data_IF_932504286250
#
_entry.id   IF_932504286250
#
_cell.length_a   1.000
_cell.length_b   1.000
_cell.length_c   1.000
_cell.angle_alpha   90.00
_cell.angle_beta   90.00
_cell.angle_gamma   90.00
#
_symmetry.space_group_name_H-M   'P 1'
#
loop_
_entity.id
_entity.type
_entity.pdbx_description
1 polymer ?
#
# COMPACT_ATOMS: atom_id res chain seq x y z
N UNK A 1 11.57 -19.12 3.10
CA UNK A 1 11.85 -19.25 1.91
C UNK A 1 11.24 -17.73 1.61
N UNK A 2 12.40 -17.08 0.55
CA UNK A 2 12.26 -15.93 -0.27
C UNK A 2 11.74 -16.30 -1.78
N UNK A 3 10.88 -16.58 -2.45
CA UNK A 3 10.12 -16.69 -3.91
C UNK A 3 10.88 -16.15 -4.58
N UNK A 4 11.10 -14.78 -4.66
CA UNK A 4 12.04 -13.71 -5.57
C UNK A 4 12.44 -12.51 -4.61
N UNK A 5 13.00 -11.72 -5.21
CA UNK A 5 14.36 -10.90 -4.62
C UNK A 5 14.44 -9.85 -6.40
N UNK A 6 14.37 -8.49 -6.20
CA UNK A 6 14.68 -7.86 -7.18
C UNK A 6 15.61 -6.70 -6.87
N UNK A 7 16.36 -5.80 -7.23
CA UNK A 7 17.40 -4.84 -7.16
C UNK A 7 17.03 -3.83 -8.58
N UNK A 8 17.09 -2.39 -7.37
CA UNK A 8 16.89 -1.24 -8.86
C UNK A 8 17.29 0.11 -8.06
N UNK A 9 18.18 0.63 -8.82
CA UNK A 9 18.77 2.11 -8.55
C UNK A 9 17.85 3.13 -9.10
N UNK A 10 17.37 3.95 -8.26
CA UNK A 10 16.88 5.40 -8.43
C UNK A 10 18.03 6.68 -8.67
N UNK A 11 17.73 7.43 -9.69
CA UNK A 11 18.81 8.16 -10.02
C UNK A 11 18.70 9.69 -9.05
N UNK A 12 18.10 9.35 -7.71
CA UNK A 12 17.71 10.54 -6.94
C UNK A 12 18.35 10.62 -5.58
N UNK A 13 18.71 11.83 -5.10
CA UNK A 13 19.16 11.74 -3.73
C UNK A 13 18.35 10.98 -2.74
N UNK A 14 18.93 10.37 -1.63
CA UNK A 14 18.37 9.20 -0.64
C UNK A 14 17.22 9.65 0.09
N UNK A 15 17.24 11.25 0.76
CA UNK A 15 15.91 11.80 1.01
C UNK A 15 15.15 12.39 0.16
N UNK A 16 15.46 12.39 -0.73
CA UNK A 16 13.91 12.55 -1.83
C UNK A 16 13.77 11.10 -2.09
N UNK A 17 14.09 10.30 -2.37
CA UNK A 17 13.36 8.68 -2.88
C UNK A 17 12.54 8.16 -1.38
N UNK A 18 13.13 8.47 -0.09
CA UNK A 18 12.46 8.54 0.88
C UNK A 18 11.54 9.11 1.10
N UNK A 19 11.49 10.28 0.73
CA UNK A 19 10.20 11.00 0.59
C UNK A 19 9.19 10.83 -0.05
N UNK A 20 9.73 10.38 -1.41
CA UNK A 20 8.60 10.18 -2.12
C UNK A 20 7.76 8.22 -2.00
N UNK A 21 8.58 7.65 -1.54
CA UNK A 21 7.99 6.33 -0.42
C UNK A 21 7.02 6.86 0.24
N UNK A 22 7.09 7.82 1.23
CA UNK A 22 6.08 8.19 2.39
C UNK A 22 4.87 8.12 1.36
N UNK A 23 5.22 9.21 0.40
CA UNK A 23 4.19 10.25 -0.58
C UNK A 23 3.93 9.32 -1.78
N UNK A 24 3.78 8.48 -1.97
CA UNK A 24 3.44 7.48 -2.96
C UNK A 24 2.17 7.51 -3.15
N UNK A 25 1.76 7.49 -2.92
CA UNK A 25 0.10 7.82 -3.62
C UNK A 25 -0.82 9.02 -2.58
N UNK A 26 -1.66 9.52 -3.41
CA UNK A 26 -2.18 9.04 -4.48
C UNK A 26 -1.36 8.91 -5.83
N UNK A 27 -1.45 8.29 -6.81
CA UNK A 27 -0.63 8.03 -8.44
C UNK A 27 -1.17 7.50 -9.48
N UNK A 28 -0.72 8.23 -10.41
CA UNK A 28 -1.37 8.26 -11.67
C UNK A 28 -1.33 6.84 -12.55
N UNK A 29 -0.21 6.11 -12.31
CA UNK A 29 -0.22 4.55 -12.26
C UNK A 29 -0.55 3.18 -11.71
N UNK A 30 -0.77 3.42 -10.47
CA UNK A 30 -1.93 3.13 -9.17
C UNK A 30 -2.78 3.14 -9.19
N UNK A 31 -3.89 3.23 -9.73
CA UNK A 31 -5.21 4.00 -9.31
C UNK A 31 -5.84 2.64 -8.24
N UNK A 32 -5.44 1.60 -7.50
CA UNK A 32 -6.35 0.71 -7.05
C UNK A 32 -5.97 1.29 -5.43
N UNK A 33 -5.03 1.93 -4.94
CA UNK A 33 -5.02 2.45 -3.71
C UNK A 33 -6.12 3.71 -3.70
N UNK A 34 -6.98 3.19 -3.19
CA UNK A 34 -7.85 4.35 -2.74
C UNK A 34 -8.37 5.33 -1.23
N UNK A 35 -7.39 4.71 -0.22
CA UNK A 35 -7.18 5.25 1.02
C UNK A 35 -5.82 5.27 1.48
N UNK A 36 -5.17 5.38 2.63
CA UNK A 36 -3.73 5.72 3.09
C UNK A 36 -3.24 5.93 4.72
N UNK A 37 -3.47 5.37 5.64
CA UNK A 37 -3.66 5.76 6.85
C UNK A 37 -2.67 5.44 8.02
N UNK A 38 -1.92 6.72 8.82
CA UNK A 38 -0.74 6.04 9.36
C UNK A 38 -1.24 5.74 10.99
N UNK A 39 -1.48 4.53 11.18
CA UNK A 39 -2.18 3.91 12.43
C UNK A 39 -1.33 4.37 13.88
N UNK A 40 -0.05 4.01 13.20
CA UNK A 40 1.34 4.46 14.65
C UNK A 40 1.98 5.26 13.86
N UNK A 41 3.35 5.87 14.66
CA UNK A 41 3.99 6.49 14.32
C UNK A 41 5.02 6.64 15.56
N UNK A 42 6.44 6.41 15.69
CA UNK A 42 7.39 6.27 17.09
C UNK A 42 8.90 6.17 16.07
N UNK A 43 9.79 7.28 17.23
CA UNK A 43 11.17 7.21 16.46
C UNK A 43 11.45 6.60 17.86
N UNK A 44 12.43 5.09 17.76
CA UNK A 44 13.08 4.51 18.31
C UNK A 44 14.69 4.27 18.13
N UNK A 45 15.00 4.97 19.32
CA UNK A 45 16.92 4.84 19.12
C UNK A 45 16.95 5.37 17.46
N UNK A 46 16.44 6.98 17.26
CA UNK A 46 17.13 7.56 16.21
C UNK A 46 16.33 6.40 14.71
N UNK A 47 15.71 5.55 14.39
CA UNK A 47 14.84 5.05 13.72
C UNK A 47 13.43 5.18 13.79
N UNK A 48 13.05 5.76 12.70
CA UNK A 48 11.39 6.28 12.30
C UNK A 48 10.90 5.09 11.95
N UNK A 49 10.00 4.47 13.17
CA UNK A 49 9.07 3.01 12.67
C UNK A 49 7.43 4.16 12.40
N UNK A 50 6.82 3.33 11.43
CA UNK A 50 5.58 3.58 10.64
C UNK A 50 4.72 2.90 10.35
N UNK A 51 3.60 2.45 11.19
CA UNK A 51 2.83 1.56 10.58
C UNK A 51 1.28 2.36 9.74
N UNK A 52 0.84 1.55 8.84
CA UNK A 52 0.00 1.83 7.77
C UNK A 52 -0.75 1.22 7.73
N UNK A 53 -2.01 1.67 6.87
CA UNK A 53 -2.89 0.62 6.97
C UNK A 53 -3.13 1.38 5.37
N UNK A 54 -3.26 0.85 4.36
CA UNK A 54 -3.73 1.08 3.28
C UNK A 54 -5.08 0.17 2.36
N UNK A 55 -6.16 1.18 1.76
CA UNK A 55 -6.91 0.55 1.10
C UNK A 55 -6.97 0.45 -0.41
N UNK A 56 -7.13 -0.74 -0.84
CA UNK A 56 -7.22 -1.05 -2.23
C UNK A 56 -8.50 -1.79 -2.94
N UNK A 57 -8.54 -1.38 -4.24
CA UNK A 57 -9.47 -2.03 -5.17
C UNK A 57 -9.27 -2.48 -6.15
N UNK A 58 -9.35 -4.03 -5.63
CA UNK A 58 -9.12 -4.75 -6.74
C UNK A 58 -10.19 -5.43 -7.59
N UNK A 59 -9.99 -4.93 -8.92
CA UNK A 59 -11.14 -5.73 -9.95
C UNK A 59 -10.89 -7.13 -9.88
N UNK A 60 -11.83 -7.73 -9.61
CA UNK A 60 -12.01 -9.44 -9.89
C UNK A 60 -12.57 -9.79 -11.24
N UNK A 61 -12.20 -10.96 -11.74
CA UNK A 61 -12.10 -10.84 -13.24
C UNK A 61 -13.92 -12.06 -13.23
N UNK A 62 -14.48 -11.71 -14.26
CA UNK A 62 -15.82 -11.75 -14.50
C UNK A 62 -16.33 -13.22 -13.96
N UNK A 63 -15.60 -13.95 -14.50
CA UNK A 63 -16.01 -15.49 -13.97
C UNK A 63 -15.61 -15.68 -12.83
N UNK A 64 -14.85 -14.87 -11.72
CA UNK A 64 -14.79 -15.46 -10.48
C UNK A 64 -15.73 -14.79 -9.65
N UNK A 65 -16.45 -13.68 -10.10
CA UNK A 65 -17.31 -12.54 -9.59
C UNK A 65 -18.71 -13.63 -9.29
N UNK A 66 -18.87 -14.17 -10.66
CA UNK A 66 -20.16 -15.45 -11.26
C UNK A 66 -19.97 -16.94 -9.88
N UNK A 67 -18.78 -17.20 -9.65
CA UNK A 67 -18.88 -18.44 -8.85
C UNK A 67 -18.98 -18.32 -7.31
N UNK A 68 -18.67 -17.17 -7.23
CA UNK A 68 -18.39 -16.71 -5.44
C UNK A 68 -19.56 -15.98 -5.31
N UNK A 69 -20.12 -15.05 -6.14
CA UNK A 69 -21.19 -14.38 -5.59
C UNK A 69 -20.53 -13.15 -4.87
N UNK A 70 -18.70 -12.89 -5.08
CA UNK A 70 -18.36 -11.89 -4.30
C UNK A 70 -18.20 -10.91 -5.26
N UNK A 71 -19.40 -9.79 -4.91
CA UNK A 71 -18.71 -8.32 -5.24
C UNK A 71 -18.06 -7.20 -4.12
N UNK A 72 -16.89 -6.90 -4.20
CA UNK A 72 -16.03 -6.11 -2.60
C UNK A 72 -15.30 -4.95 -3.35
N UNK A 73 -15.72 -4.30 -2.07
CA UNK A 73 -14.79 -2.78 -2.08
C UNK A 73 -14.15 -2.38 -0.79
N UNK A 74 -12.74 -2.95 -1.28
CA UNK A 74 -12.28 -3.41 0.15
C UNK A 74 -12.74 -2.44 1.10
N UNK A 75 -13.12 -2.76 2.64
CA UNK A 75 -13.11 -2.28 3.66
C UNK A 75 -13.51 -3.20 5.46
N UNK A 76 -12.48 -3.68 5.72
CA UNK A 76 -12.33 -4.11 6.81
C UNK A 76 -11.72 -2.88 8.24
N UNK A 77 -12.74 -3.64 9.33
CA UNK A 77 -13.48 -3.29 9.72
C UNK A 77 -14.02 -1.38 10.21
N UNK A 78 -15.01 -0.88 10.50
CA UNK A 78 -15.25 -0.02 11.38
C UNK A 78 -14.88 -0.23 13.13
N UNK A 79 -14.41 0.56 13.35
CA UNK A 79 -13.91 0.44 14.99
C UNK A 79 -15.10 1.45 15.50
N UNK A 80 -16.15 0.82 16.37
CA UNK A 80 -16.32 1.76 17.20
C UNK A 80 -15.93 1.55 18.67
#
# INVERSE_FOLDING_TARGET
MKYWAAEHVYEHPWHTVVNAAYRKYPNPMNRSITAIDVVQQSVDDGVLKTERVLQSQFSIPSWASKLTGFFWSAIFPRVH
#
